data_IF_053747387087
#
_entry.id   IF_053747387087
#
_cell.length_a   1.000
_cell.length_b   1.000
_cell.length_c   1.000
_cell.angle_alpha   90.00
_cell.angle_beta   90.00
_cell.angle_gamma   90.00
#
_symmetry.space_group_name_H-M   'P 1'
#
loop_
_entity.id
_entity.type
_entity.pdbx_description
1 polymer ?
#
# COMPACT_ATOMS: atom_id res chain seq x y z
N UNK A 1 13.73 3.89 17.66
CA UNK A 1 13.93 3.89 15.92
C UNK A 1 13.90 2.89 14.75
N UNK A 2 12.93 1.93 15.33
CA UNK A 2 13.08 0.41 14.50
C UNK A 2 12.26 0.18 13.10
N UNK A 3 11.35 1.58 12.45
CA UNK A 3 10.64 1.70 11.33
C UNK A 3 11.19 2.14 10.04
N UNK A 4 12.46 2.81 10.01
CA UNK A 4 12.61 3.58 9.62
C UNK A 4 13.49 2.75 7.92
N UNK A 5 14.52 1.45 8.37
CA UNK A 5 14.88 0.89 7.56
C UNK A 5 13.81 -0.16 6.73
N UNK A 6 13.27 -0.43 7.42
CA UNK A 6 11.76 -1.35 6.65
C UNK A 6 10.99 -0.16 5.76
N UNK A 7 10.47 0.86 6.01
CA UNK A 7 9.94 2.15 5.47
C UNK A 7 10.97 1.95 4.70
N UNK A 8 12.11 2.66 4.57
CA UNK A 8 12.78 3.14 3.14
C UNK A 8 12.63 1.49 2.18
N UNK A 9 13.06 0.53 2.46
CA UNK A 9 13.24 -0.69 1.81
C UNK A 9 11.65 -0.99 0.57
N UNK A 10 10.34 -0.96 1.22
CA UNK A 10 9.38 -0.55 0.78
C UNK A 10 8.89 0.39 0.02
N UNK A 11 9.51 1.65 0.32
CA UNK A 11 9.40 3.25 -0.21
C UNK A 11 10.10 2.84 -1.52
N UNK A 12 11.59 2.19 -1.38
CA UNK A 12 12.11 2.31 -2.84
C UNK A 12 11.86 0.82 -3.65
N UNK A 13 10.98 0.16 -3.19
CA UNK A 13 10.62 -0.89 -4.47
C UNK A 13 9.21 -0.40 -4.91
N UNK A 14 8.76 0.82 -4.53
CA UNK A 14 7.53 1.27 -4.45
C UNK A 14 7.72 2.41 -5.65
N UNK A 15 9.02 3.06 -5.06
CA UNK A 15 9.24 4.43 -6.43
C UNK A 15 10.25 3.20 -7.90
N UNK A 16 10.40 2.53 -7.39
CA UNK A 16 11.30 1.79 -8.80
C UNK A 16 9.82 1.08 -9.46
N UNK A 17 8.77 0.90 -9.08
CA UNK A 17 7.51 1.26 -9.95
C UNK A 17 6.44 2.22 -10.35
N UNK A 18 6.10 2.87 -9.39
CA UNK A 18 5.67 4.49 -9.77
C UNK A 18 6.47 5.58 -10.00
N UNK A 19 7.98 5.67 -9.70
CA UNK A 19 8.60 6.93 -9.72
C UNK A 19 7.74 7.89 -8.53
N UNK A 20 8.03 8.97 -8.81
CA UNK A 20 8.01 9.89 -7.97
C UNK A 20 6.34 10.11 -7.90
N UNK A 21 5.53 8.98 -7.83
CA UNK A 21 3.76 9.33 -7.60
C UNK A 21 3.36 8.48 -6.35
N UNK A 22 4.90 8.08 -5.72
CA UNK A 22 4.51 7.81 -4.03
C UNK A 22 4.05 8.56 -3.38
N UNK A 23 2.78 8.35 -1.88
CA UNK A 23 2.55 9.19 -1.15
C UNK A 23 2.92 8.57 0.23
N UNK A 24 3.27 8.42 0.88
CA UNK A 24 3.64 8.16 1.94
C UNK A 24 2.54 8.58 3.36
N UNK A 25 1.81 8.39 3.68
CA UNK A 25 0.82 8.42 5.00
C UNK A 25 1.93 8.08 6.11
N UNK A 26 1.73 9.37 7.03
CA UNK A 26 2.19 8.73 8.23
C UNK A 26 1.37 9.51 9.56
N UNK A 27 0.35 8.69 10.75
CA UNK A 27 0.09 8.80 11.52
C UNK A 27 0.81 9.50 12.92
N UNK A 28 0.65 8.60 13.97
CA UNK A 28 1.18 8.44 15.06
C UNK A 28 3.15 8.08 14.54
N UNK A 29 3.44 9.20 15.64
CA UNK A 29 5.11 9.14 15.66
C UNK A 29 5.56 10.31 14.18
N UNK A 30 4.89 10.64 13.41
CA UNK A 30 5.47 11.10 12.07
C UNK A 30 6.54 12.10 12.44
N UNK A 31 6.65 13.13 13.11
CA UNK A 31 7.78 14.24 13.23
C UNK A 31 8.54 13.04 13.43
N UNK A 32 8.97 12.10 14.41
CA UNK A 32 10.23 11.38 14.13
C UNK A 32 10.64 10.35 13.20
N UNK A 33 9.45 9.83 12.30
CA UNK A 33 9.49 9.05 11.10
C UNK A 33 10.08 10.10 9.69
N UNK A 34 9.41 10.90 9.38
CA UNK A 34 9.33 11.72 8.30
C UNK A 34 10.63 12.24 8.35
N UNK A 35 12.06 12.89 8.91
CA UNK A 35 13.51 12.52 8.82
C UNK A 35 14.08 11.53 8.27
N UNK A 36 13.33 10.57 8.60
CA UNK A 36 14.10 9.14 8.49
C UNK A 36 13.66 8.67 6.84
N UNK A 37 12.94 9.06 6.29
CA UNK A 37 12.63 8.83 4.20
C UNK A 37 13.74 9.91 3.98
N UNK A 38 14.51 10.66 4.50
CA UNK A 38 15.23 11.08 3.79
C UNK A 38 15.06 12.05 2.61
N UNK A 39 16.15 12.04 1.24
CA UNK A 39 16.03 12.55 -0.22
C UNK A 39 14.94 11.38 -1.13
N UNK A 40 14.23 10.36 -0.42
CA UNK A 40 13.19 9.78 -1.47
C UNK A 40 12.32 10.44 -2.06
N UNK A 41 12.17 10.38 -3.53
CA UNK A 41 11.04 11.09 -4.14
C UNK A 41 10.10 11.23 -3.93
N UNK A 42 9.20 11.13 -2.54
CA UNK A 42 7.90 10.95 -2.60
C UNK A 42 7.10 11.74 -1.87
N UNK A 43 5.50 11.62 -2.10
CA UNK A 43 5.12 12.84 -1.21
C UNK A 43 4.69 12.64 0.13
N UNK A 44 4.56 13.13 1.06
CA UNK A 44 4.34 13.23 2.39
C UNK A 44 2.87 13.83 2.83
N UNK A 45 2.07 13.01 3.40
CA UNK A 45 0.81 13.23 3.91
C UNK A 45 1.05 13.16 5.34
N UNK A 46 0.34 13.83 6.54
CA UNK A 46 0.47 13.64 8.02
C UNK A 46 -0.87 13.48 8.05
N UNK A 47 -1.42 12.02 8.09
CA UNK A 47 -2.59 11.80 8.89
C UNK A 47 -3.14 12.49 10.08
N UNK A 48 -3.85 13.35 10.53
CA UNK A 48 -3.91 13.92 12.11
C UNK A 48 -5.31 12.77 13.04
N UNK A 49 -5.77 12.20 12.53
CA UNK A 49 -7.27 11.30 12.33
C UNK A 49 -7.07 10.15 12.60
N UNK A 50 -5.03 9.23 12.83
CA UNK A 50 -4.46 8.20 12.97
C UNK A 50 -5.34 6.96 14.10
N UNK A 51 -5.69 7.78 14.72
CA UNK A 51 -6.52 7.37 16.36
C UNK A 51 -7.60 6.48 15.34
N UNK A 52 -8.52 7.30 14.39
CA UNK A 52 -9.59 6.44 13.84
C UNK A 52 -9.52 4.80 13.33
N UNK A 53 -7.97 4.48 12.94
CA UNK A 53 -7.72 3.39 12.52
C UNK A 53 -7.16 3.64 11.09
N UNK A 54 -6.95 2.66 10.67
CA UNK A 54 -6.37 2.27 9.05
C UNK A 54 -6.92 3.54 7.65
N UNK A 55 -8.55 3.17 8.21
CA UNK A 55 -9.47 4.14 6.75
C UNK A 55 -9.03 4.76 7.18
N UNK A 56 -8.92 5.78 7.93
CA UNK A 56 -8.33 7.35 8.13
C UNK A 56 -7.18 7.66 7.43
N UNK A 57 -6.47 6.77 7.49
CA UNK A 57 -4.81 6.75 6.28
C UNK A 57 -4.92 6.75 5.05
N UNK A 58 -6.06 5.32 5.05
CA UNK A 58 -6.52 5.35 3.41
C UNK A 58 -7.09 6.31 2.68
N UNK A 59 -8.18 7.02 3.85
CA UNK A 59 -8.85 7.97 2.64
C UNK A 59 -7.86 9.52 2.95
N UNK A 60 -6.49 9.59 3.95
CA UNK A 60 -5.62 11.43 3.90
C UNK A 60 -5.24 10.56 2.61
N UNK A 61 -4.68 9.59 2.36
CA UNK A 61 -3.57 9.17 0.62
C UNK A 61 -4.54 9.42 -0.41
N UNK A 62 -5.63 9.00 -0.25
CA UNK A 62 -6.37 9.03 -1.68
C UNK A 62 -6.70 10.42 -1.72
N UNK A 63 -7.60 11.35 -1.05
CA UNK A 63 -7.27 12.65 -0.68
C UNK A 63 -6.67 13.68 -1.38
N UNK A 64 -5.05 13.22 -1.06
CA UNK A 64 -3.55 13.43 -1.92
C UNK A 64 -3.90 13.79 -3.22
N UNK A 65 -4.33 12.54 -3.63
CA UNK A 65 -3.84 12.09 -5.61
C UNK A 65 -4.10 13.16 -5.98
N UNK A 66 -3.65 13.30 -7.01
CA UNK A 66 -3.58 14.46 -8.01
C UNK A 66 -5.41 14.38 -8.80
N UNK A 67 -6.42 14.96 -9.48
CA UNK A 67 -7.22 14.93 -10.29
C UNK A 67 -6.97 13.46 -11.41
N UNK A 68 -5.39 13.74 -12.14
CA UNK A 68 -5.59 13.26 -13.19
C UNK A 68 -5.10 11.55 -12.43
N UNK A 69 -4.74 11.64 -11.95
CA UNK A 69 -4.70 9.67 -10.87
C UNK A 69 -5.77 8.72 -11.30
N UNK A 70 -5.13 7.65 -12.24
CA UNK A 70 -6.41 7.06 -12.98
C UNK A 70 -6.89 5.84 -12.02
N UNK A 71 -5.64 5.18 -11.23
CA UNK A 71 -5.23 4.06 -9.81
C UNK A 71 -4.93 4.63 -8.40
N UNK A 72 -4.81 3.82 -7.67
CA UNK A 72 -4.22 4.14 -6.34
C UNK A 72 -3.62 2.72 -5.81
N UNK A 73 -2.10 2.33 -5.71
CA UNK A 73 -2.00 1.38 -5.47
C UNK A 73 -1.26 1.29 -4.06
N UNK A 74 -2.16 0.68 -2.78
CA UNK A 74 -2.27 0.62 -1.59
C UNK A 74 -1.14 -0.27 -1.23
N UNK A 75 -0.25 0.16 -0.61
CA UNK A 75 0.80 -0.91 0.26
C UNK A 75 1.23 -1.10 1.65
N UNK A 76 1.01 -1.70 2.49
CA UNK A 76 1.66 -1.85 3.48
C UNK A 76 2.92 -1.22 4.06
N UNK A 77 3.54 -0.24 4.94
CA UNK A 77 4.24 -0.76 5.25
C UNK A 77 5.27 -1.57 5.89
N UNK A 78 4.70 -2.84 6.52
CA UNK A 78 5.07 -4.09 6.88
C UNK A 78 4.98 -5.34 6.22
N UNK A 79 4.65 -4.88 4.83
CA UNK A 79 4.96 -6.45 3.73
C UNK A 79 6.56 -5.74 3.08
N UNK A 80 7.43 -5.90 4.09
CA UNK A 80 8.69 -6.36 3.27
C UNK A 80 8.96 -7.28 2.80
N UNK A 81 8.31 -8.47 2.44
CA UNK A 81 8.31 -9.47 1.78
C UNK A 81 8.11 -9.32 0.39
N UNK A 82 7.37 -8.03 -0.32
CA UNK A 82 6.81 -7.60 -1.35
C UNK A 82 7.97 -7.24 -2.14
N UNK A 83 8.40 -7.56 -3.20
CA UNK A 83 9.22 -7.30 -3.91
C UNK A 83 8.48 -6.43 -5.44
N UNK A 84 9.75 -5.04 -5.48
CA UNK A 84 9.27 -4.27 -6.93
C UNK A 84 8.49 -5.08 -8.52
N UNK A 85 9.82 -6.31 -8.29
CA UNK A 85 8.82 -7.55 -9.70
C UNK A 85 6.93 -8.01 -9.14
N UNK A 86 6.76 -8.05 -7.95
CA UNK A 86 5.74 -8.42 -7.60
C UNK A 86 5.08 -7.04 -7.91
N UNK A 87 4.72 -6.10 -7.51
CA UNK A 87 4.22 -4.64 -7.92
C UNK A 87 3.95 -4.42 -9.02
N UNK A 88 5.15 -4.76 -10.17
CA UNK A 88 5.05 -4.53 -11.34
C UNK A 88 3.80 -5.67 -11.79
N UNK A 89 3.96 -7.00 -11.53
CA UNK A 89 2.92 -7.44 -11.72
C UNK A 89 1.68 -7.62 -11.53
N UNK A 90 1.41 -6.52 -10.51
CA UNK A 90 0.22 -5.81 -9.84
C UNK A 90 -0.45 -4.59 -10.92
N UNK A 91 0.62 -4.07 -11.40
CA UNK A 91 0.54 -2.71 -11.98
C UNK A 91 -0.06 -3.47 -13.84
N UNK A 92 0.88 -4.50 -14.42
CA UNK A 92 0.80 -4.51 -15.11
C UNK A 92 -0.83 -5.69 -15.50
N UNK A 93 -1.15 -6.44 -14.54
CA UNK A 93 -2.88 -7.13 -14.27
C UNK A 93 -3.52 -5.94 -14.33
N UNK A 94 -3.55 -4.73 -14.00
CA UNK A 94 -4.20 -3.24 -14.12
C UNK A 94 -4.54 -2.93 -15.46
N UNK A 95 -3.06 -2.34 -15.73
CA UNK A 95 -2.90 -2.23 -17.21
C UNK A 95 -4.01 -2.64 -18.24
N UNK A 96 -3.99 -3.94 -17.93
CA UNK A 96 -4.54 -5.04 -19.09
C UNK A 96 -6.24 -4.80 -18.47
N UNK A 97 -6.50 -4.71 -17.16
CA UNK A 97 -7.75 -4.59 -17.06
C UNK A 97 -8.42 -2.90 -16.14
N UNK A 98 -8.34 -2.16 -16.35
CA UNK A 98 -8.09 -0.80 -16.50
C UNK A 98 -9.31 -0.09 -15.03
N UNK A 99 -10.42 -1.05 -15.40
CA UNK A 99 -11.54 -1.18 -14.76
C UNK A 99 -11.82 -2.22 -13.43
N UNK A 100 -10.62 -3.16 -13.00
CA UNK A 100 -11.10 -4.01 -12.07
C UNK A 100 -9.79 -3.63 -11.19
N UNK A 101 -10.31 -3.80 -9.53
CA UNK A 101 -9.25 -4.24 -8.25
C UNK A 101 -8.69 -5.29 -9.39
N UNK A 102 -7.17 -5.06 -9.14
CA UNK A 102 -6.09 -5.90 -8.84
C UNK A 102 -5.56 -6.32 -7.60
N UNK A 103 -5.60 -6.93 -6.72
CA UNK A 103 -5.46 -7.79 -5.54
C UNK A 103 -3.75 -8.17 -5.35
N UNK A 104 -3.08 -8.28 -4.12
CA UNK A 104 -1.90 -9.72 -3.83
C UNK A 104 -3.36 -11.00 -3.59
N UNK A 105 -2.99 -12.29 -4.17
CA UNK A 105 -3.57 -13.17 -3.51
C UNK A 105 -2.51 -14.53 -2.93
N UNK A 106 -2.83 -14.40 -1.14
CA UNK A 106 -2.01 -15.46 -0.72
C UNK A 106 -3.32 -15.68 0.28
N UNK A 107 -2.62 -17.20 1.40
CA UNK A 107 -3.48 -17.65 2.19
C UNK A 107 -5.31 -18.06 1.72
N UNK A 108 -5.36 -18.19 1.34
CA UNK A 108 -6.86 -18.63 0.12
C UNK A 108 -7.44 -17.44 -0.24
N UNK A 109 -7.23 -16.18 -0.05
CA UNK A 109 -7.49 -14.71 0.19
C UNK A 109 -7.00 -13.79 -0.89
N UNK A 110 -7.64 -12.60 -0.84
CA UNK A 110 -7.23 -11.49 -1.39
C UNK A 110 -6.58 -10.06 -0.17
N UNK A 111 -5.45 -9.39 -0.41
CA UNK A 111 -5.27 -8.50 0.55
C UNK A 111 -4.56 -7.19 -0.20
N UNK A 112 -3.64 -6.55 0.66
CA UNK A 112 -2.52 -5.62 0.19
C UNK A 112 -1.47 -6.37 -0.52
N UNK A 113 -0.61 -6.02 -1.17
CA UNK A 113 -0.96 -4.96 -1.89
C UNK A 113 -1.93 -4.89 -2.81
N UNK A 114 -2.65 -4.06 -3.04
CA UNK A 114 -3.54 -3.77 -4.48
C UNK A 114 -4.17 -2.67 -5.22
N UNK A 115 -4.28 -2.42 -6.08
CA UNK A 115 -4.64 -1.25 -6.72
C UNK A 115 -6.10 -1.59 -6.98
N UNK A 116 -6.47 -0.23 -6.61
CA UNK A 116 -7.81 0.69 -7.00
C UNK A 116 -8.04 2.01 -8.46
N UNK A 117 -8.89 1.26 -8.86
CA UNK A 117 -9.19 2.20 -10.37
C UNK A 117 -10.28 2.80 -9.52
N UNK A 118 -9.74 4.49 -10.43
CA UNK A 118 -10.26 5.66 -9.70
C UNK A 118 -11.97 5.62 -9.62
N UNK A 119 -12.79 4.75 -10.14
CA UNK A 119 -14.17 4.43 -10.08
C UNK A 119 -14.23 3.86 -8.26
N UNK A 120 -13.67 3.63 -7.87
CA UNK A 120 -13.55 2.96 -6.43
C UNK A 120 -12.92 4.20 -5.30
N UNK A 121 -12.53 5.01 -5.90
CA UNK A 121 -11.68 6.51 -4.94
C UNK A 121 -13.18 6.36 -3.44
N UNK A 122 -14.66 6.83 -4.10
CA UNK A 122 -15.16 7.14 -3.18
C UNK A 122 -15.91 5.92 -2.50
N UNK A 123 -15.52 4.65 -3.04
CA UNK A 123 -15.77 3.34 -1.80
C UNK A 123 -14.75 3.59 -0.40
N UNK A 124 -13.30 3.83 -1.32
CA UNK A 124 -11.91 4.15 -0.37
C UNK A 124 -12.35 5.23 0.65
N UNK A 125 -12.77 6.51 -0.16
CA UNK A 125 -13.29 7.51 0.71
C UNK A 125 -14.05 7.44 1.93
N UNK A 126 -15.07 5.85 1.87
CA UNK A 126 -16.40 6.11 2.73
C UNK A 126 -15.77 5.15 3.80
N UNK A 127 -14.49 4.28 3.59
CA UNK A 127 -14.56 3.72 5.12
C UNK A 127 -13.97 3.95 6.01
N UNK A 128 -14.13 3.22 7.58
CA UNK A 128 -14.32 3.45 8.69
C UNK A 128 -13.73 2.77 9.44
N UNK A 129 -13.28 3.74 10.85
CA UNK A 129 -12.59 2.85 11.66
C UNK A 129 -10.93 1.85 11.43
N UNK A 130 -10.95 0.79 11.72
CA UNK A 130 -10.10 -0.26 11.49
C UNK A 130 -10.66 -1.37 10.38
N UNK A 131 -11.22 -1.19 10.00
CA UNK A 131 -11.81 -2.01 8.50
C UNK A 131 -11.10 -1.21 7.38
N UNK A 132 -9.86 -2.00 6.75
CA UNK A 132 -8.99 -1.78 5.54
C UNK A 132 -9.82 -1.38 4.57
N UNK A 133 -9.22 -1.35 3.58
CA UNK A 133 -9.40 -1.88 1.63
C UNK A 133 -10.06 -3.63 1.68
N UNK A 134 -9.53 -4.23 2.68
CA UNK A 134 -9.72 -5.73 2.36
C UNK A 134 -11.43 -5.73 2.32
N UNK A 135 -12.17 -4.81 2.90
CA UNK A 135 -13.83 -5.30 2.77
C UNK A 135 -13.94 -4.68 1.36
N UNK A 136 -13.34 -3.90 0.56
CA UNK A 136 -13.77 -3.87 -0.65
C UNK A 136 -13.48 -4.95 -1.70
N UNK A 137 -12.24 -5.62 -1.23
CA UNK A 137 -12.18 -7.08 -1.71
C UNK A 137 -13.14 -8.11 -2.24
N UNK A 138 -13.72 -8.11 -1.11
CA UNK A 138 -14.83 -8.58 -0.32
C UNK A 138 -16.48 -8.39 -1.00
N UNK A 139 -16.56 -7.72 -2.27
CA UNK A 139 -17.86 -6.95 -2.40
C UNK A 139 -17.98 -7.54 -3.67
N UNK A 140 -19.24 -8.68 -4.21
CA UNK A 140 -19.43 -9.47 -4.90
C UNK A 140 -19.92 -8.58 -6.60
N UNK A 141 -19.83 -7.03 -6.26
CA UNK A 141 -20.35 -6.23 -7.34
C UNK A 141 -19.30 -5.88 -8.04
N UNK A 142 -17.85 -6.00 -7.48
CA UNK A 142 -17.01 -5.35 -7.92
C UNK A 142 -16.19 -6.20 -8.94
N UNK A 143 -15.56 -5.90 -9.59
CA UNK A 143 -14.51 -7.42 -10.83
C UNK A 143 -13.14 -7.30 -9.88
N UNK A 144 -12.95 -8.34 -9.61
CA UNK A 144 -11.66 -8.28 -8.65
C UNK A 144 -10.56 -9.26 -9.29
N UNK A 145 -9.34 -9.06 -9.61
CA UNK A 145 -8.39 -10.17 -10.48
C UNK A 145 -7.55 -9.87 -9.26
N UNK A 146 -7.31 -11.53 -8.74
CA UNK A 146 -6.10 -11.91 -7.77
C UNK A 146 -4.92 -11.90 -8.95
N UNK A 147 -3.54 -11.51 -8.06
CA UNK A 147 -2.08 -11.74 -8.40
C UNK A 147 -1.65 -12.54 -7.51
N UNK A 148 -1.61 -13.74 -7.49
CA UNK A 148 -0.66 -14.59 -6.44
C UNK A 148 0.72 -14.09 -6.17
N UNK A 149 0.79 -14.05 -5.00
CA UNK A 149 1.45 -13.30 -3.90
C UNK A 149 2.16 -13.72 -2.55
N UNK A 150 2.63 -14.99 -2.78
CA UNK A 150 3.12 -15.77 -1.81
C UNK A 150 3.72 -14.78 -0.54
N UNK A 151 4.66 -13.75 -0.65
CA UNK A 151 5.88 -12.70 -0.30
C UNK A 151 4.65 -12.12 0.39
N UNK A 152 3.56 -11.45 0.00
CA UNK A 152 2.70 -10.64 0.81
C UNK A 152 1.72 -11.19 1.82
N UNK A 153 2.22 -12.92 2.30
CA UNK A 153 1.45 -13.27 3.39
C UNK A 153 2.31 -13.10 4.98
N UNK A 154 3.53 -11.99 4.79
CA UNK A 154 4.80 -12.26 5.67
C UNK A 154 4.68 -11.00 6.14
N UNK A 155 3.56 -10.52 7.02
CA UNK A 155 4.20 -9.93 7.97
C UNK A 155 5.36 -9.32 8.55
N UNK A 156 6.57 -8.30 8.82
CA UNK A 156 7.25 -8.16 9.96
C UNK A 156 6.63 -7.00 10.57
N UNK A 157 6.70 -7.88 12.08
CA UNK A 157 6.20 -7.37 13.12
C UNK A 157 7.07 -7.04 14.12
N UNK A 158 8.43 -8.28 13.76
CA UNK A 158 9.29 -8.19 14.84
C UNK A 158 11.07 -7.98 13.89
N UNK A 159 12.28 -7.26 14.62
CA UNK A 159 13.42 -6.97 13.55
C UNK A 159 13.96 -7.97 13.39
N UNK A 160 13.73 -9.41 13.60
CA UNK A 160 14.51 -10.46 13.14
C UNK A 160 13.78 -10.99 12.04
N UNK A 161 12.43 -10.78 11.86
CA UNK A 161 12.06 -11.37 10.78
C UNK A 161 12.53 -10.09 9.18
N UNK A 162 13.01 -9.52 9.65
CA UNK A 162 14.22 -8.87 8.60
C UNK A 162 14.90 -9.68 8.00
N UNK A 163 16.11 -10.12 8.66
CA UNK A 163 17.10 -11.00 8.82
C UNK A 163 16.80 -11.93 7.37
N UNK A 164 15.28 -12.61 7.77
CA UNK A 164 14.87 -13.81 6.86
C UNK A 164 14.55 -13.26 5.45
N UNK A 165 15.08 -11.66 4.87
CA UNK A 165 14.41 -11.39 3.66
C UNK A 165 15.62 -10.60 3.17
N UNK A 166 16.64 -10.23 3.63
CA UNK A 166 17.78 -10.04 3.45
C UNK A 166 18.78 -10.59 3.13
N UNK A 167 18.72 -12.36 3.53
CA UNK A 167 19.85 -13.53 3.13
C UNK A 167 19.49 -13.12 1.75
N UNK A 168 21.02 -13.34 1.34
CA UNK A 168 21.25 -13.54 -0.75
C UNK A 168 20.70 -14.97 -1.56
#
# INVERSE_FOLDING_TARGET
>A
MHGAPLLQLVLSRATAVAGPAVTVVLGAHAAEIAPALGRLPVSLVVNRDWSEGIAASIRAGVRSLPGSCAAALLLLADQAGVTSADLQRLADGWRRNPRAIVAAQYAGGHGAPAIFPRSEFPALLRLRGDHGAAMLLRNPAVTLIGVPMPSAAADIDRPEDLAAITAP
#
